data_IF_478877705925
#
_entry.id   IF_478877705925
#
_cell.length_a   1.000
_cell.length_b   1.000
_cell.length_c   1.000
_cell.angle_alpha   90.00
_cell.angle_beta   90.00
_cell.angle_gamma   90.00
#
_symmetry.space_group_name_H-M   'P 1'
#
loop_
_entity.id
_entity.type
_entity.pdbx_description
1 polymer ?
#
# COMPACT_ATOMS: atom_id res chain seq x y z
N UNK A 1 -0.06 -16.01 -4.17
CA UNK A 1 0.40 -17.40 -3.34
C UNK A 1 -0.54 -16.04 -1.89
N UNK A 2 -1.42 -17.18 -1.52
CA UNK A 2 -1.95 -16.80 -0.24
C UNK A 2 -1.05 -16.72 0.67
N UNK A 3 -1.32 -15.53 1.38
CA UNK A 3 -0.09 -15.85 2.93
C UNK A 3 -0.99 -16.36 4.07
N UNK A 4 -0.30 -17.58 4.53
CA UNK A 4 -0.95 -18.17 5.67
C UNK A 4 -0.83 -17.84 6.90
N UNK A 5 -2.31 -17.84 7.11
CA UNK A 5 -2.52 -17.02 8.13
C UNK A 5 -1.64 -17.55 10.04
N UNK A 6 -0.78 -17.53 9.78
CA UNK A 6 -0.08 -18.64 11.39
C UNK A 6 0.23 -17.08 12.07
N UNK A 7 -0.12 -17.88 13.62
CA UNK A 7 -0.02 -17.12 14.41
C UNK A 7 1.21 -16.61 14.81
N UNK A 8 2.17 -15.13 15.56
CA UNK A 8 3.26 -15.11 15.55
C UNK A 8 3.55 -15.83 16.74
N UNK A 9 3.13 -16.40 17.96
CA UNK A 9 3.54 -16.91 19.10
C UNK A 9 4.02 -18.66 18.25
N UNK A 10 3.18 -19.05 16.78
CA UNK A 10 3.72 -20.48 16.29
C UNK A 10 4.93 -20.07 15.26
N UNK A 11 5.64 -19.14 14.55
CA UNK A 11 6.28 -18.85 14.43
C UNK A 11 7.71 -18.65 15.37
N UNK A 12 7.28 -17.79 16.22
CA UNK A 12 8.21 -17.86 16.92
C UNK A 12 8.57 -19.56 18.46
N UNK A 13 8.20 -19.82 18.55
CA UNK A 13 8.21 -21.48 18.77
C UNK A 13 8.82 -22.51 17.93
N UNK A 14 8.26 -22.29 16.24
CA UNK A 14 9.33 -23.00 15.50
C UNK A 14 10.84 -21.94 15.20
N UNK A 15 10.82 -20.87 15.39
CA UNK A 15 12.20 -20.62 15.31
C UNK A 15 13.27 -20.26 16.18
N UNK A 16 12.35 -20.45 17.46
CA UNK A 16 12.97 -21.17 18.81
C UNK A 16 13.62 -22.52 18.70
N UNK A 17 13.04 -23.75 18.20
CA UNK A 17 13.44 -25.21 18.02
C UNK A 17 14.76 -25.29 16.85
N UNK A 18 14.29 -24.33 15.55
CA UNK A 18 15.09 -24.63 14.44
C UNK A 18 16.38 -24.14 15.03
N UNK A 19 16.40 -22.91 15.76
CA UNK A 19 17.63 -22.63 16.92
C UNK A 19 18.23 -23.02 17.38
N UNK A 20 17.86 -23.58 18.46
CA UNK A 20 18.48 -24.79 19.16
C UNK A 20 18.57 -26.14 18.76
N UNK A 21 18.29 -26.56 17.65
CA UNK A 21 18.79 -27.48 17.15
C UNK A 21 17.68 -28.60 16.94
N UNK A 22 16.87 -28.45 17.66
CA UNK A 22 15.86 -29.14 18.53
C UNK A 22 15.01 -30.09 16.84
N UNK A 23 14.71 -31.11 17.14
CA UNK A 23 13.41 -31.62 16.12
C UNK A 23 12.06 -30.87 16.38
N UNK A 24 11.55 -30.67 15.03
CA UNK A 24 10.41 -30.10 14.96
C UNK A 24 9.27 -31.12 15.99
N UNK A 25 8.93 -30.18 17.18
CA UNK A 25 7.56 -30.67 17.50
C UNK A 25 6.50 -31.14 16.95
N UNK A 26 5.93 -32.36 16.29
CA UNK A 26 5.22 -32.44 15.37
C UNK A 26 3.40 -32.16 15.86
N UNK A 27 3.28 -32.31 17.44
CA UNK A 27 2.15 -31.81 18.29
C UNK A 27 2.03 -30.10 18.44
N UNK A 28 2.55 -29.68 17.91
CA UNK A 28 2.67 -27.82 17.52
C UNK A 28 1.06 -27.77 16.70
N UNK A 29 -0.16 -27.52 17.24
CA UNK A 29 -1.33 -27.09 16.47
C UNK A 29 -0.81 -25.63 16.45
N UNK A 30 -1.18 -25.14 15.57
CA UNK A 30 -1.31 -23.57 15.14
C UNK A 30 -2.44 -23.09 15.51
N UNK A 31 -3.01 -22.56 16.83
CA UNK A 31 -4.06 -21.98 16.72
C UNK A 31 -4.43 -20.92 16.34
N UNK A 32 -5.34 -20.96 15.60
CA UNK A 32 -5.89 -19.74 14.79
C UNK A 32 -6.20 -18.49 15.42
N UNK A 33 -5.64 -17.16 15.86
CA UNK A 33 -6.34 -15.82 16.09
C UNK A 33 -7.71 -15.90 15.84
N UNK A 34 -8.42 -16.57 16.98
CA UNK A 34 -9.80 -16.07 17.16
C UNK A 34 -9.58 -14.56 17.29
N UNK A 35 -9.98 -13.51 16.60
CA UNK A 35 -9.94 -12.09 17.13
C UNK A 35 -11.62 -12.36 17.91
N UNK A 36 -11.70 -12.39 18.82
CA UNK A 36 -12.19 -12.35 20.49
C UNK A 36 -11.57 -10.83 20.86
N UNK A 37 -12.19 -9.99 20.25
CA UNK A 37 -12.24 -8.30 20.43
C UNK A 37 -12.03 -8.13 22.11
N UNK A 38 -11.27 -8.48 22.97
CA UNK A 38 -11.28 -9.06 24.83
C UNK A 38 -11.96 -6.94 24.46
N UNK A 39 -12.85 -6.52 24.82
CA UNK A 39 -13.07 -5.38 25.70
C UNK A 39 -12.60 -5.48 27.05
N UNK A 40 -11.39 -6.02 27.06
CA UNK A 40 -11.08 -5.20 28.47
C UNK A 40 -10.91 -3.40 28.46
N UNK A 41 -11.81 -3.04 28.90
CA UNK A 41 -12.14 -1.34 29.29
C UNK A 41 -10.85 -1.27 30.31
N UNK A 42 -9.74 -1.08 29.97
CA UNK A 42 -8.24 -0.76 30.99
C UNK A 42 -9.05 0.30 32.01
N UNK A 43 -9.64 -0.53 33.06
CA UNK A 43 -10.01 0.65 34.53
C UNK A 43 -8.29 1.51 34.53
N UNK A 44 -7.05 0.79 34.05
CA UNK A 44 -6.09 2.10 34.11
C UNK A 44 -6.31 3.92 33.56
N UNK A 45 -7.28 4.15 33.45
CA UNK A 45 -6.95 5.68 33.45
C UNK A 45 -7.38 6.20 35.28
N UNK A 46 -6.23 6.66 35.31
CA UNK A 46 -5.98 7.49 36.32
C UNK A 46 -5.65 7.35 37.67
N UNK A 47 -4.59 6.64 37.86
CA UNK A 47 -3.74 7.16 39.37
C UNK A 47 -2.26 7.67 39.03
N UNK A 48 -2.60 8.83 38.06
CA UNK A 48 -1.43 9.96 37.89
C UNK A 48 -1.69 11.13 38.89
N UNK A 49 -1.90 10.83 39.92
CA UNK A 49 -2.06 11.83 41.03
C UNK A 49 -1.33 11.55 41.92
N UNK A 50 -0.10 11.83 41.46
CA UNK A 50 1.28 12.09 42.41
C UNK A 50 1.69 13.28 41.93
N UNK A 51 1.53 14.43 41.84
CA UNK A 51 2.53 15.31 41.57
C UNK A 51 4.23 15.35 41.86
N UNK A 52 4.38 15.14 40.19
CA UNK A 52 6.04 14.96 40.09
C UNK A 52 5.98 16.11 40.63
N UNK A 53 6.74 16.11 41.85
CA UNK A 53 7.25 17.69 41.98
C UNK A 53 8.90 17.57 41.32
N UNK A 54 9.65 18.51 40.35
CA UNK A 54 11.02 18.10 40.12
C UNK A 54 11.70 18.16 41.37
N UNK A 55 11.85 16.93 41.66
CA UNK A 55 13.44 16.88 42.87
C UNK A 55 14.29 16.95 42.37
N UNK A 56 14.98 18.02 43.05
CA UNK A 56 16.85 18.26 42.75
C UNK A 56 17.37 17.28 42.91
N UNK A 57 18.32 16.74 41.95
CA UNK A 57 18.73 15.30 42.06
C UNK A 57 19.88 15.73 43.16
N UNK A 58 20.44 14.53 43.52
CA UNK A 58 21.07 14.47 44.33
C UNK A 58 22.57 14.53 44.09
N UNK A 59 23.30 15.22 44.54
CA UNK A 59 25.04 15.16 44.10
C UNK A 59 25.78 14.57 43.69
N UNK A 60 25.52 12.98 44.24
CA UNK A 60 26.73 11.86 43.22
C UNK A 60 25.66 11.61 41.71
N UNK A 61 24.81 11.82 41.67
CA UNK A 61 23.66 11.52 40.17
C UNK A 61 24.45 12.66 39.37
N UNK A 62 24.32 13.78 39.74
CA UNK A 62 25.07 14.61 38.97
C UNK A 62 26.73 14.32 38.64
N UNK A 63 27.75 14.06 39.57
CA UNK A 63 28.86 13.66 39.38
C UNK A 63 29.10 12.54 38.30
N UNK A 64 27.82 11.48 38.59
CA UNK A 64 27.81 10.37 37.68
C UNK A 64 27.80 10.45 36.32
N UNK A 65 26.71 11.56 35.90
CA UNK A 65 26.39 11.79 34.74
C UNK A 65 27.28 12.98 34.18
N UNK A 66 28.45 13.23 34.91
CA UNK A 66 29.50 14.47 33.87
C UNK A 66 30.41 13.45 33.53
N UNK A 67 30.72 12.29 33.88
CA UNK A 67 31.77 11.13 33.87
C UNK A 67 31.69 10.91 32.20
N UNK A 68 30.36 10.74 32.00
CA UNK A 68 29.91 10.41 30.15
C UNK A 68 30.35 11.47 29.11
N UNK A 69 31.99 11.13 28.93
CA UNK A 69 32.47 11.88 27.56
C UNK A 69 31.80 12.04 26.65
N UNK A 70 30.32 11.28 26.51
CA UNK A 70 29.59 11.51 25.38
C UNK A 70 29.31 12.23 24.60
N UNK A 71 29.90 12.46 23.04
CA UNK A 71 29.10 13.78 22.60
C UNK A 71 28.04 13.56 22.73
N UNK A 72 27.44 15.18 22.94
CA UNK A 72 26.01 15.49 22.50
C UNK A 72 25.28 15.39 21.00
N UNK A 73 24.13 14.49 21.54
CA UNK A 73 23.51 13.42 20.54
C UNK A 73 22.04 14.26 20.65
N UNK A 74 21.47 15.13 20.11
CA UNK A 74 19.95 15.16 20.99
C UNK A 74 19.05 13.58 20.31
N UNK A 75 18.11 13.61 21.28
CA UNK A 75 17.24 12.13 20.94
C UNK A 75 16.28 12.66 19.82
N UNK A 76 16.23 12.05 19.01
CA UNK A 76 15.35 12.34 17.35
C UNK A 76 13.72 12.84 18.18
N UNK A 77 13.88 14.19 18.44
CA UNK A 77 12.32 13.88 18.65
C UNK A 77 10.94 14.14 17.58
N UNK A 78 10.10 12.86 18.07
CA UNK A 78 9.33 12.63 17.30
C UNK A 78 8.08 14.04 17.50
N UNK A 79 7.85 14.87 16.62
CA UNK A 79 7.46 15.92 16.06
C UNK A 79 5.81 15.70 15.89
N UNK A 80 4.57 15.57 16.75
CA UNK A 80 3.47 14.75 16.53
C UNK A 80 2.79 15.92 14.88
N UNK A 81 2.16 15.08 14.33
CA UNK A 81 1.53 15.12 12.89
C UNK A 81 1.32 16.50 12.36
N UNK A 82 0.85 17.64 13.78
CA UNK A 82 0.45 19.24 13.59
C UNK A 82 1.43 20.09 14.31
N UNK A 83 2.51 19.48 14.59
CA UNK A 83 4.17 20.19 14.48
C UNK A 83 5.02 20.24 13.39
N UNK A 84 4.82 18.95 12.74
CA UNK A 84 5.58 18.93 11.65
C UNK A 84 4.61 19.67 10.55
N UNK A 85 3.34 19.74 10.36
CA UNK A 85 2.44 20.63 9.42
C UNK A 85 2.63 21.91 9.81
N UNK A 86 2.94 22.57 10.75
CA UNK A 86 3.17 24.03 11.32
C UNK A 86 4.68 24.28 10.68
N UNK A 87 5.58 23.41 11.00
CA UNK A 87 6.84 23.91 10.32
C UNK A 87 7.09 24.01 8.64
N UNK A 88 6.42 22.92 8.34
CA UNK A 88 6.34 22.77 6.77
C UNK A 88 5.78 24.09 6.39
N UNK A 89 4.64 25.02 7.02
CA UNK A 89 4.23 26.12 6.17
C UNK A 89 5.34 27.08 6.59
N UNK A 90 5.87 27.13 8.16
CA UNK A 90 6.94 28.23 8.68
C UNK A 90 7.95 27.84 7.56
N UNK A 91 8.38 26.80 7.36
CA UNK A 91 9.12 26.72 6.33
C UNK A 91 9.23 27.39 4.84
N UNK A 92 8.10 26.85 4.32
CA UNK A 92 7.34 27.45 2.99
C UNK A 92 6.93 28.69 2.82
N UNK A 93 6.58 29.55 3.83
CA UNK A 93 5.96 30.58 3.94
C UNK A 93 6.45 31.55 4.81
N UNK A 94 7.34 31.22 5.49
CA UNK A 94 8.37 31.92 6.37
C UNK A 94 6.95 32.64 8.08
N UNK A 95 5.80 32.41 7.85
CA UNK A 95 4.78 32.53 9.03
C UNK A 95 4.18 31.13 9.70
N UNK A 96 3.98 31.52 10.85
CA UNK A 96 2.86 30.18 11.37
C UNK A 96 1.70 30.55 10.75
N UNK A 97 1.07 29.06 10.60
CA UNK A 97 -0.28 29.12 10.53
C UNK A 97 -1.00 29.44 11.64
N UNK A 98 -2.32 29.86 11.58
CA UNK A 98 -2.88 29.88 12.54
C UNK A 98 -3.40 28.39 12.55
N UNK A 99 -3.89 28.44 13.87
CA UNK A 99 -4.30 26.82 14.72
C UNK A 99 -5.38 26.15 14.04
N UNK A 100 -6.89 26.98 13.40
CA UNK A 100 -7.39 26.37 11.89
C UNK A 100 -6.84 25.35 11.07
N UNK A 101 -5.43 25.93 10.50
CA UNK A 101 -4.66 25.22 9.42
C UNK A 101 -4.11 23.80 10.19
N UNK A 102 -3.68 23.68 11.45
CA UNK A 102 -2.70 22.75 11.88
C UNK A 102 -4.15 21.26 12.06
N UNK A 103 -4.88 21.30 12.22
CA UNK A 103 -6.11 20.43 12.59
C UNK A 103 -6.44 19.61 11.02
N UNK A 104 -5.19 18.59 10.73
CA UNK A 104 -5.63 17.93 10.10
C UNK A 104 -6.66 16.82 9.62
N UNK A 105 -7.65 16.73 10.50
CA UNK A 105 -9.14 16.64 10.76
C UNK A 105 -10.24 17.57 9.68
N UNK A 106 -9.93 18.54 10.06
CA UNK A 106 -10.50 19.71 9.82
C UNK A 106 -10.24 20.28 8.00
N UNK A 107 -8.80 20.07 7.35
CA UNK A 107 -8.38 20.18 6.19
C UNK A 107 -9.52 19.23 4.93
N UNK A 108 -10.42 18.73 5.46
CA UNK A 108 -11.24 18.15 4.20
C UNK A 108 -12.13 18.95 3.52
N UNK A 109 -11.73 19.93 2.78
CA UNK A 109 -11.97 20.40 1.84
C UNK A 109 -12.79 19.45 0.83
N UNK A 110 -14.05 19.25 0.81
CA UNK A 110 -14.41 18.19 -0.01
C UNK A 110 -13.68 17.98 -1.68
N UNK A 111 -12.85 19.20 -1.89
CA UNK A 111 -12.30 19.29 -3.13
C UNK A 111 -10.94 18.35 -2.48
N UNK A 112 -10.20 18.07 -1.70
CA UNK A 112 -9.24 17.67 -1.40
C UNK A 112 -9.60 15.50 -1.13
N UNK A 113 -10.60 15.90 -0.78
CA UNK A 113 -11.56 14.34 -0.38
C UNK A 113 -11.35 13.80 -1.78
N UNK A 114 -11.92 14.29 -2.89
CA UNK A 114 -12.47 14.26 -3.95
C UNK A 114 -11.28 13.94 -4.88
N UNK A 115 -9.67 14.56 -5.00
CA UNK A 115 -8.78 14.44 -5.32
C UNK A 115 -8.24 13.58 -4.77
N UNK A 116 -8.44 13.44 -3.60
CA UNK A 116 -7.31 12.21 -2.98
C UNK A 116 -8.33 10.92 -3.15
N UNK A 117 -9.58 10.57 -3.73
CA UNK A 117 -10.16 9.70 -4.21
C UNK A 117 -9.70 9.49 -5.92
N UNK A 118 -9.39 10.18 -6.52
CA UNK A 118 -8.74 10.45 -8.18
C UNK A 118 -7.81 10.38 -8.18
N UNK A 119 -6.51 10.31 -7.27
CA UNK A 119 -5.33 10.06 -7.07
C UNK A 119 -4.76 8.71 -6.45
N UNK A 120 -5.43 8.39 -5.20
CA UNK A 120 -5.65 7.21 -4.90
C UNK A 120 -6.17 5.72 -5.36
N UNK A 121 -6.40 6.16 -6.35
CA UNK A 121 -6.62 5.39 -7.52
C UNK A 121 -7.78 4.05 -7.21
N UNK A 122 -8.69 4.52 -6.30
CA UNK A 122 -9.73 3.40 -5.79
C UNK A 122 -11.13 3.43 -7.75
N UNK A 123 -10.60 2.45 -8.29
CA UNK A 123 -11.05 1.99 -9.33
C UNK A 123 -12.35 1.51 -9.48
N UNK A 124 -13.53 1.77 -9.77
CA UNK A 124 -14.66 1.55 -9.51
C UNK A 124 -14.50 -0.18 -9.94
N UNK A 125 -14.47 -1.39 -9.12
CA UNK A 125 -14.88 -2.17 -9.26
C UNK A 125 -16.32 -2.30 -9.44
N UNK A 126 -17.05 -2.23 -10.46
CA UNK A 126 -18.47 -2.74 -10.77
C UNK A 126 -17.96 -3.38 -11.98
N UNK A 127 -18.01 -4.73 -11.93
CA UNK A 127 -18.17 -5.35 -12.61
C UNK A 127 -19.27 -5.62 -13.47
N UNK A 128 -19.13 -5.18 -14.73
CA UNK A 128 -20.54 -5.32 -15.81
C UNK A 128 -20.64 -6.17 -15.66
N UNK A 129 -22.14 -6.59 -15.37
CA UNK A 129 -23.25 -7.72 -15.37
C UNK A 129 -24.12 -7.76 -16.64
N UNK A 130 -23.98 -8.95 -17.09
CA UNK A 130 -25.37 -9.05 -18.42
C UNK A 130 -26.68 -9.12 -17.50
N UNK A 131 -27.40 -9.20 -18.50
CA UNK A 131 -29.07 -9.14 -17.86
C UNK A 131 -29.39 -10.35 -17.47
N UNK A 132 -28.60 -11.66 -17.27
CA UNK A 132 -28.54 -12.79 -16.87
C UNK A 132 -27.73 -12.53 -15.56
N UNK A 133 -27.19 -11.78 -15.13
CA UNK A 133 -26.62 -12.00 -13.81
C UNK A 133 -24.95 -12.51 -14.10
N UNK A 134 -24.39 -12.85 -14.84
CA UNK A 134 -22.87 -13.07 -15.38
C UNK A 134 -22.19 -11.98 -15.45
N UNK A 135 -20.86 -12.31 -14.81
CA UNK A 135 -19.98 -11.05 -15.38
C UNK A 135 -19.97 -11.01 -16.62
N UNK A 136 -19.84 -9.54 -16.97
CA UNK A 136 -19.66 -9.48 -18.63
C UNK A 136 -18.06 -9.26 -18.78
N UNK A 137 -17.30 -9.79 -19.59
CA UNK A 137 -15.78 -9.88 -19.66
C UNK A 137 -15.53 -8.13 -19.88
N UNK A 138 -14.73 -7.86 -18.98
CA UNK A 138 -13.92 -6.59 -18.57
C UNK A 138 -12.87 -6.51 -19.72
N UNK A 139 -13.38 -6.41 -21.61
CA UNK A 139 -12.51 -6.35 -22.19
C UNK A 139 -10.66 -5.44 -21.85
N UNK A 140 -10.97 -4.63 -20.77
CA UNK A 140 -10.32 -3.64 -20.22
C UNK A 140 -9.07 -4.15 -19.23
N UNK A 141 -9.67 -5.26 -18.57
CA UNK A 141 -9.21 -6.11 -17.57
C UNK A 141 -8.00 -7.36 -18.63
N UNK A 142 -8.43 -7.71 -19.76
CA UNK A 142 -7.78 -8.97 -20.93
C UNK A 142 -6.43 -7.67 -20.89
N UNK A 143 -6.80 -6.04 -21.24
CA UNK A 143 -6.22 -5.88 -22.32
C UNK A 143 -4.45 -5.41 -21.18
N UNK A 144 -5.13 -4.83 -20.17
CA UNK A 144 -4.64 -4.69 -18.89
C UNK A 144 -3.65 -5.96 -18.45
N UNK A 145 -3.89 -6.98 -18.79
CA UNK A 145 -3.28 -8.58 -18.47
C UNK A 145 -2.34 -8.86 -19.50
N UNK A 146 -2.49 -8.01 -20.42
CA UNK A 146 -1.57 -8.28 -21.84
C UNK A 146 -0.17 -7.91 -21.72
N UNK A 147 -0.74 -6.52 -21.26
CA UNK A 147 0.29 -5.36 -20.74
C UNK A 147 1.71 -6.02 -19.74
N UNK A 148 0.52 -6.43 -18.42
CA UNK A 148 1.36 -6.94 -17.70
C UNK A 148 2.00 -8.05 -17.76
N UNK A 149 1.32 -9.13 -18.74
CA UNK A 149 2.38 -10.17 -19.09
C UNK A 149 3.98 -9.44 -19.88
N UNK A 150 3.45 -8.90 -20.94
CA UNK A 150 4.36 -8.11 -21.85
C UNK A 150 5.58 -7.55 -20.81
N UNK A 151 5.31 -6.88 -20.02
CA UNK A 151 6.42 -6.21 -18.90
C UNK A 151 6.82 -7.52 -18.27
N UNK A 152 6.75 -8.70 -17.82
CA UNK A 152 7.19 -9.66 -17.08
C UNK A 152 7.71 -10.30 -18.28
N UNK A 153 7.76 -10.62 -19.13
CA UNK A 153 8.41 -11.24 -20.48
C UNK A 153 9.30 -10.39 -20.76
N UNK A 154 9.63 -9.03 -20.87
CA UNK A 154 10.77 -8.16 -20.99
C UNK A 154 11.75 -8.51 -19.96
N UNK A 155 10.99 -8.22 -18.25
CA UNK A 155 11.85 -8.10 -17.20
C UNK A 155 12.65 -10.15 -16.96
N UNK A 156 11.99 -10.62 -17.68
CA UNK A 156 12.23 -12.16 -17.56
C UNK A 156 13.85 -11.76 -18.63
N UNK A 157 13.87 -11.19 -19.68
CA UNK A 157 14.63 -11.16 -20.56
C UNK A 157 15.87 -10.42 -20.05
N UNK A 158 15.62 -9.27 -19.56
CA UNK A 158 16.51 -7.95 -18.71
C UNK A 158 17.30 -9.03 -17.50
N UNK A 159 16.80 -10.13 -16.41
CA UNK A 159 17.40 -10.89 -15.62
C UNK A 159 18.03 -12.26 -16.35
N UNK A 160 17.89 -12.32 -17.49
CA UNK A 160 18.39 -13.41 -18.48
C UNK A 160 19.85 -13.02 -18.72
N UNK A 161 19.58 -11.57 -19.01
CA UNK A 161 20.90 -11.06 -19.77
C UNK A 161 21.90 -10.58 -18.46
N UNK A 162 21.19 -9.97 -17.54
CA UNK A 162 22.34 -10.11 -16.54
C UNK A 162 22.96 -11.37 -15.96
N UNK A 163 22.40 -12.15 -16.13
CA UNK A 163 23.01 -13.70 -15.82
C UNK A 163 24.03 -14.12 -17.38
N UNK A 164 23.60 -13.73 -18.20
CA UNK A 164 24.75 -13.96 -19.40
C UNK A 164 24.02 -15.25 -20.64
N UNK A 165 22.88 -14.86 -20.16
CA UNK A 165 21.48 -16.36 -20.89
C UNK A 165 20.42 -16.01 -21.74
N UNK A 166 20.84 -14.57 -22.30
CA UNK A 166 19.68 -13.94 -23.02
C UNK A 166 19.69 -14.83 -24.35
N UNK A 167 20.58 -14.84 -24.62
CA UNK A 167 20.73 -15.48 -26.30
C UNK A 167 19.51 -17.07 -26.08
N UNK A 168 19.54 -17.19 -25.04
CA UNK A 168 19.05 -18.90 -25.01
C UNK A 168 17.11 -18.63 -25.21
N UNK A 169 16.85 -17.54 -24.58
CA UNK A 169 15.64 -17.26 -24.14
C UNK A 169 15.14 -16.19 -25.43
N UNK A 170 15.95 -15.54 -25.81
CA UNK A 170 15.05 -14.46 -26.53
C UNK A 170 14.46 -14.74 -27.25
N UNK A 171 14.82 -15.36 -28.63
CA UNK A 171 14.18 -16.11 -29.53
C UNK A 171 12.25 -16.23 -28.95
N UNK A 172 12.30 -17.36 -28.13
CA UNK A 172 11.17 -17.95 -27.18
C UNK A 172 10.14 -16.85 -26.55
N UNK A 173 10.95 -15.52 -26.27
CA UNK A 173 10.54 -14.72 -25.25
C UNK A 173 9.90 -13.58 -26.55
N UNK A 174 10.51 -13.31 -27.34
CA UNK A 174 10.17 -12.43 -28.11
C UNK A 174 9.31 -12.96 -29.38
N UNK A 175 8.81 -14.41 -29.54
CA UNK A 175 7.82 -14.88 -29.86
C UNK A 175 6.59 -14.63 -29.14
N UNK A 176 6.94 -14.90 -28.07
CA UNK A 176 5.37 -14.43 -26.60
C UNK A 176 5.44 -13.31 -26.82
N UNK A 177 6.04 -12.53 -27.02
CA UNK A 177 5.70 -11.04 -27.16
C UNK A 177 5.04 -10.31 -28.03
N UNK A 178 5.16 -11.21 -29.24
CA UNK A 178 4.60 -11.08 -30.37
C UNK A 178 3.35 -11.42 -30.43
N UNK A 179 2.97 -12.59 -29.44
CA UNK A 179 1.41 -13.16 -29.61
C UNK A 179 0.79 -12.47 -28.78
N UNK A 180 1.67 -11.79 -27.61
CA UNK A 180 0.37 -10.75 -26.66
C UNK A 180 0.07 -9.43 -27.16
N UNK A 181 1.10 -8.99 -27.96
CA UNK A 181 1.24 -7.84 -28.57
C UNK A 181 -0.19 -7.71 -30.22
N UNK A 182 -0.10 -9.01 -30.50
CA UNK A 182 -1.30 -9.09 -31.67
C UNK A 182 -2.81 -9.32 -30.86
N UNK A 183 -2.93 -10.47 -29.91
CA UNK A 183 -4.33 -9.83 -28.85
C UNK A 183 -4.65 -9.04 -28.54
N UNK A 184 -3.70 -7.94 -28.00
CA UNK A 184 -3.86 -6.40 -27.88
C UNK A 184 -4.65 -5.50 -29.25
N UNK A 185 -4.12 -5.85 -29.95
CA UNK A 185 -4.23 -5.25 -31.24
C UNK A 185 -5.34 -6.07 -31.94
N UNK A 186 -5.62 -7.13 -31.64
CA UNK A 186 -7.15 -7.36 -32.02
C UNK A 186 -8.56 -6.90 -31.08
N UNK A 187 -7.86 -6.75 -29.74
CA UNK A 187 -8.82 -5.85 -29.00
C UNK A 187 -8.88 -4.56 -29.25
N UNK A 188 -8.21 -3.42 -29.57
CA UNK A 188 -8.06 -2.49 -29.79
C UNK A 188 -8.97 -2.09 -31.35
N UNK A 189 -8.64 -2.85 -32.40
CA UNK A 189 -9.48 -3.33 -33.45
C UNK A 189 -11.01 -3.31 -33.14
N UNK A 190 -11.38 -4.34 -32.35
CA UNK A 190 -12.48 -4.75 -32.10
C UNK A 190 -13.54 -3.46 -31.18
N UNK A 191 -12.65 -2.75 -30.53
CA UNK A 191 -13.32 -2.00 -29.91
C UNK A 191 -13.59 -0.42 -30.59
N UNK A 192 -12.49 -0.34 -31.60
CA UNK A 192 -12.13 0.84 -32.42
C UNK A 192 -13.62 0.48 -33.29
N UNK A 193 -13.84 -0.37 -33.88
CA UNK A 193 -15.36 -1.29 -35.02
C UNK A 193 -16.66 -0.84 -33.77
N UNK A 194 -16.54 -1.57 -32.85
CA UNK A 194 -17.85 -1.00 -31.89
C UNK A 194 -17.95 0.38 -31.82
N UNK A 195 -17.07 1.10 -31.16
CA UNK A 195 -17.54 2.87 -31.34
C UNK A 195 -17.33 3.73 -32.59
N UNK A 196 -16.88 3.02 -33.60
CA UNK A 196 -16.90 3.47 -35.04
C UNK A 196 -18.97 2.76 -35.68
N UNK A 197 -19.34 1.84 -35.03
CA UNK A 197 -20.95 1.29 -35.09
C UNK A 197 -21.51 2.29 -34.19
N UNK A 198 -21.47 2.46 -32.81
CA UNK A 198 -22.36 3.73 -32.03
C UNK A 198 -21.93 4.74 -31.92
N UNK A 199 -21.22 5.56 -32.91
CA UNK A 199 -21.14 6.81 -33.66
C UNK A 199 -22.48 6.83 -34.32
N UNK A 200 -22.01 5.62 -35.82
CA UNK A 200 -23.17 5.40 -36.85
C UNK A 200 -24.67 5.51 -36.35
N UNK A 201 -24.53 4.65 -35.40
CA UNK A 201 -26.35 4.65 -34.59
C UNK A 201 -26.64 5.89 -34.20
N UNK A 202 -26.06 6.86 -33.65
CA UNK A 202 -26.25 7.93 -32.84
C UNK A 202 -26.96 8.79 -34.26
N UNK A 203 -25.58 9.26 -35.17
CA UNK A 203 -25.97 10.06 -36.27
C UNK A 203 -27.20 9.54 -37.13
N UNK A 204 -27.80 8.44 -37.09
CA UNK A 204 -28.97 8.24 -37.82
C UNK A 204 -30.09 8.17 -37.09
N UNK A 205 -30.07 7.72 -35.84
CA UNK A 205 -30.61 8.60 -35.03
C UNK A 205 -31.37 9.99 -34.63
N UNK A 206 -30.44 10.57 -35.10
CA UNK A 206 -30.25 12.13 -34.75
C UNK A 206 -30.90 12.77 -36.16
N UNK A 207 -30.39 12.15 -37.36
CA UNK A 207 -31.65 12.62 -38.56
C UNK A 207 -33.25 12.46 -38.49
N UNK A 208 -33.25 11.15 -37.74
CA UNK A 208 -34.97 10.55 -37.57
C UNK A 208 -35.74 11.11 -36.89
N UNK A 209 -35.39 12.30 -36.11
CA UNK A 209 -35.62 12.88 -35.16
C UNK A 209 -35.94 14.55 -35.75
N UNK A 210 -35.63 14.63 -36.86
CA UNK A 210 -35.59 16.15 -37.93
C UNK A 210 -36.52 15.88 -39.22
#
# INVERSE_FOLDING_TARGET
MQEANVSNAYRQQINSQVKKGEPLDQSLKNRPVRNKRSTTKSNNARKMGRSFKPGIRPRHAIEESMKDDTPYRPKPATSGPAEKTRLAYLMAYGQEPRAKHLDSRKNENGRFAYLKRRVQGVRKFGKNYDDNGDPLPDDDDRFLELIREVKERRQFLDQMRVMGKEHIYKNEVETEISQLVREMEQIDMKRSAELERAIELHETRGQRLH
#
